data_IF_769294042951
#
_entry.id   IF_769294042951
#
_cell.length_a   1.000
_cell.length_b   1.000
_cell.length_c   1.000
_cell.angle_alpha   90.00
_cell.angle_beta   90.00
_cell.angle_gamma   90.00
#
_symmetry.space_group_name_H-M   'P 1'
#
loop_
_entity.id
_entity.type
_entity.pdbx_description
1 polymer ?
#
# COMPACT_ATOMS: atom_id res chain seq x y z
N UNK A 1 -10.20 -2.12 11.76
CA UNK A 1 -9.61 -2.21 12.60
C UNK A 1 -8.30 -1.25 12.69
N UNK A 2 -7.75 -1.63 14.24
CA UNK A 2 -6.57 -0.72 14.43
C UNK A 2 -5.55 -1.04 14.04
N UNK A 3 -4.74 0.00 13.69
CA UNK A 3 -3.23 -0.34 13.20
C UNK A 3 -2.60 -0.51 14.49
N UNK A 4 -1.35 -1.65 14.34
CA UNK A 4 -0.64 -1.89 15.36
C UNK A 4 0.65 -2.05 14.60
N UNK A 5 1.88 -1.30 15.41
CA UNK A 5 2.84 -1.59 14.95
C UNK A 5 3.55 -3.11 13.97
N UNK A 6 4.51 -3.17 12.82
CA UNK A 6 4.99 -4.02 12.53
C UNK A 6 3.90 -5.07 12.35
N UNK A 7 2.76 -5.01 12.22
CA UNK A 7 1.72 -5.83 11.11
C UNK A 7 1.38 -5.52 9.84
N UNK A 8 1.36 -6.18 9.03
CA UNK A 8 0.39 -5.95 7.71
C UNK A 8 -1.12 -5.84 8.20
N UNK A 9 -1.33 -4.18 7.54
CA UNK A 9 -2.31 -3.96 7.70
C UNK A 9 -3.17 -3.24 5.80
N UNK A 10 -2.54 -3.43 5.06
CA UNK A 10 -3.09 -3.02 3.61
C UNK A 10 -2.21 -3.54 2.36
N UNK A 11 -2.85 -3.70 1.55
CA UNK A 11 -2.47 -3.92 0.22
C UNK A 11 -2.85 -2.94 -1.17
N UNK A 12 -2.01 -3.10 -1.95
CA UNK A 12 -2.22 -2.05 -2.63
C UNK A 12 -1.62 -2.53 -3.79
N UNK A 13 -2.50 -2.12 -4.83
CA UNK A 13 -2.44 -3.03 -6.21
C UNK A 13 -2.24 -1.23 -7.43
N UNK A 14 -1.55 -1.85 -8.40
CA UNK A 14 -1.96 -1.25 -9.59
C UNK A 14 -2.67 -0.99 -10.23
N UNK A 15 -3.48 -0.35 -10.53
CA UNK A 15 -4.82 -0.21 -12.12
C UNK A 15 -4.39 0.36 -13.27
N UNK A 16 -4.75 0.32 -14.48
CA UNK A 16 -4.74 1.23 -15.17
C UNK A 16 -6.29 2.29 -15.61
N UNK A 17 -6.83 1.56 -15.40
CA UNK A 17 -8.28 2.08 -15.23
C UNK A 17 -9.08 1.92 -14.29
N UNK A 18 -9.05 2.93 -13.03
CA UNK A 18 -9.99 2.98 -11.75
C UNK A 18 -11.53 2.46 -11.96
N UNK A 19 -12.27 3.21 -13.06
CA UNK A 19 -13.39 2.86 -13.44
C UNK A 19 -13.84 1.49 -13.78
N UNK A 20 -13.39 0.84 -14.63
CA UNK A 20 -13.22 -0.11 -14.78
C UNK A 20 -12.89 -1.74 -13.51
N UNK A 21 -11.71 -1.33 -12.81
CA UNK A 21 -11.44 -2.00 -11.82
C UNK A 21 -12.74 -1.90 -10.54
N UNK A 22 -12.92 -0.30 -10.11
CA UNK A 22 -14.01 -1.03 -9.39
C UNK A 22 -15.42 -1.47 -9.29
N UNK A 23 -15.76 -1.01 -11.32
CA UNK A 23 -17.42 -2.21 -11.65
C UNK A 23 -16.68 -3.62 -11.38
N UNK A 24 -15.41 -3.82 -11.63
CA UNK A 24 -15.19 -5.27 -11.92
C UNK A 24 -15.49 -5.90 -10.46
N UNK A 25 -14.61 -5.65 -9.69
CA UNK A 25 -15.02 -5.88 -7.86
C UNK A 25 -16.23 -5.90 -7.56
N UNK A 26 -16.75 -4.92 -7.66
CA UNK A 26 -18.23 -4.75 -7.37
C UNK A 26 -19.14 -5.87 -7.90
N UNK A 27 -19.08 -5.96 -8.93
CA UNK A 27 -20.13 -7.13 -9.60
C UNK A 27 -19.36 -8.45 -9.20
N UNK A 28 -18.29 -8.66 -8.59
CA UNK A 28 -17.97 -9.76 -8.78
C UNK A 28 -17.61 -10.58 -7.49
N UNK A 29 -17.29 -9.33 -6.51
CA UNK A 29 -16.81 -9.68 -5.26
C UNK A 29 -18.00 -8.67 -4.19
N UNK A 30 -18.79 -7.73 -4.68
CA UNK A 30 -19.36 -6.69 -4.03
C UNK A 30 -18.57 -6.27 -3.15
N UNK A 31 -17.54 -5.56 -3.41
CA UNK A 31 -16.67 -4.71 -2.97
C UNK A 31 -17.12 -3.41 -3.22
N UNK A 32 -16.84 -2.42 -1.96
CA UNK A 32 -17.02 -1.02 -1.95
C UNK A 32 -16.08 -0.60 -2.38
N UNK A 33 -15.94 1.13 -2.73
CA UNK A 33 -14.74 1.91 -3.08
C UNK A 33 -15.23 3.03 -2.57
N UNK A 34 -13.70 4.28 -1.65
CA UNK A 34 -14.42 5.03 -1.59
C UNK A 34 -12.81 5.97 -2.46
N UNK A 35 -12.90 6.87 -3.12
CA UNK A 35 -12.20 7.29 -3.68
C UNK A 35 -11.05 8.66 -2.77
N UNK A 36 -9.86 8.37 -3.44
CA UNK A 36 -9.35 9.47 -3.16
C UNK A 36 -8.29 10.13 -3.46
N UNK A 37 -9.12 11.49 -4.74
CA UNK A 37 -8.88 11.81 -5.65
C UNK A 37 -8.63 11.56 -7.01
N UNK A 38 -8.37 12.16 -8.10
CA UNK A 38 -8.70 10.59 -9.48
C UNK A 38 -8.02 9.66 -9.70
N UNK A 39 -6.96 9.84 -8.97
CA UNK A 39 -5.98 8.59 -8.96
C UNK A 39 -6.18 7.37 -8.16
N UNK A 40 -6.49 7.23 -6.99
CA UNK A 40 -6.62 6.80 -5.98
C UNK A 40 -7.84 6.24 -5.65
N UNK A 41 -8.24 4.51 -5.04
CA UNK A 41 -9.54 4.43 -4.76
C UNK A 41 -9.00 3.01 -3.61
N UNK A 42 -9.89 3.24 -2.73
CA UNK A 42 -9.29 2.12 -1.54
C UNK A 42 -10.71 0.95 -1.93
N UNK A 43 -10.67 0.15 -1.22
CA UNK A 43 -11.50 -0.65 -1.42
C UNK A 43 -12.26 -0.91 0.04
N UNK A 44 -12.95 -1.37 0.49
CA UNK A 44 -13.69 -1.84 1.30
C UNK A 44 -14.62 -3.66 0.99
N UNK A 45 -14.76 -4.23 2.28
CA UNK A 45 -15.80 -5.12 2.51
C UNK A 45 -15.24 -6.43 2.29
N UNK A 46 -13.40 -6.33 1.74
CA UNK A 46 -12.56 -7.67 0.72
C UNK A 46 -11.78 -8.37 2.13
N UNK A 47 -12.56 -8.11 3.47
CA UNK A 47 -11.61 -8.32 4.39
C UNK A 47 -10.11 -8.25 4.96
N UNK A 48 -9.67 -7.10 3.95
CA UNK A 48 -8.68 -6.57 4.30
C UNK A 48 -8.59 -4.77 4.05
N UNK A 49 -8.27 -4.58 4.29
CA UNK A 49 -7.83 -3.03 3.53
C UNK A 49 -6.62 -2.77 2.69
N UNK A 50 -7.19 -1.73 1.67
CA UNK A 50 -5.98 -1.92 0.53
C UNK A 50 -6.51 -0.66 -0.36
N UNK A 51 -6.06 -0.70 -1.42
CA UNK A 51 -6.40 0.28 -2.64
C UNK A 51 -6.19 0.26 -4.22
N UNK A 52 -6.09 0.77 -5.29
CA UNK A 52 -5.66 0.77 -5.96
C UNK A 52 -5.47 1.91 -6.98
N UNK A 53 -3.86 2.02 -7.04
CA UNK A 53 -3.28 3.28 -7.65
C UNK A 53 -3.70 3.16 -9.05
N UNK A 54 -3.70 4.10 -10.00
CA UNK A 54 -3.78 4.09 -11.10
C UNK A 54 -2.30 4.60 -11.81
N UNK A 55 -1.99 3.62 -12.71
CA UNK A 55 -0.70 3.69 -13.49
C UNK A 55 -1.24 3.62 -14.63
N UNK A 56 -0.28 4.38 -15.69
CA UNK A 56 0.29 4.31 -16.76
C UNK A 56 1.33 3.25 -17.40
N UNK A 57 1.85 2.71 -16.57
CA UNK A 57 3.01 1.98 -17.19
C UNK A 57 2.58 0.49 -16.77
N UNK A 58 3.63 -0.42 -16.39
CA UNK A 58 3.54 -1.87 -16.85
C UNK A 58 2.33 -2.17 -15.07
N UNK A 59 1.79 -2.83 -15.18
CA UNK A 59 0.87 -3.42 -14.04
C UNK A 59 2.09 -4.83 -14.06
N UNK A 60 2.67 -4.24 -12.65
CA UNK A 60 3.32 -5.43 -11.62
C UNK A 60 2.20 -6.31 -11.02
N UNK A 61 3.07 -7.95 -11.59
CA UNK A 61 1.96 -9.11 -11.11
C UNK A 61 2.37 -8.96 -9.53
N UNK A 62 1.11 -8.51 -8.73
CA UNK A 62 1.34 -9.07 -7.64
C UNK A 62 0.75 -7.65 -6.63
N UNK A 63 1.05 -7.53 -5.16
CA UNK A 63 0.65 -6.42 -4.40
C UNK A 63 1.70 -5.80 -3.35
N UNK A 64 1.80 -4.75 -3.31
CA UNK A 64 2.52 -4.16 -2.40
C UNK A 64 2.15 -4.09 -1.32
N UNK A 65 2.57 -4.82 -0.27
CA UNK A 65 2.40 -5.15 0.87
C UNK A 65 2.78 -4.37 1.79
N UNK A 66 1.67 -3.42 2.96
CA UNK A 66 2.26 -2.52 3.62
C UNK A 66 2.33 -2.33 4.97
N UNK A 67 2.84 -2.64 5.68
CA UNK A 67 2.73 -2.40 7.47
C UNK A 67 2.55 -1.33 8.18
N UNK A 68 2.35 -1.03 9.34
CA UNK A 68 2.29 0.04 9.84
C UNK A 68 3.71 0.42 10.78
N UNK A 69 3.51 1.38 11.35
CA UNK A 69 4.75 1.85 12.74
C UNK A 69 4.38 3.52 12.78
N UNK A 70 4.16 3.51 14.14
CA UNK A 70 3.83 5.02 14.42
C UNK A 70 5.00 5.34 14.36
N UNK A 71 6.45 5.48 14.31
CA UNK A 71 7.42 6.03 14.53
C UNK A 71 8.06 5.27 13.23
N UNK A 72 7.95 6.61 12.17
CA UNK A 72 8.74 5.96 10.85
C UNK A 72 9.94 6.09 10.36
N UNK A 73 10.44 6.80 11.23
CA UNK A 73 12.02 7.21 11.21
C UNK A 73 12.42 6.39 12.03
N UNK A 74 12.01 5.86 13.09
CA UNK A 74 12.66 4.82 14.22
C UNK A 74 13.23 3.04 13.18
N UNK A 75 11.88 3.30 12.27
CA UNK A 75 11.48 1.94 11.89
C UNK A 75 12.60 1.48 10.57
N UNK A 76 12.31 2.95 9.82
CA UNK A 76 13.29 2.93 8.75
C UNK A 76 14.54 2.69 8.81
N UNK A 77 15.08 3.05 10.02
CA UNK A 77 16.42 2.72 10.54
C UNK A 77 16.68 1.74 11.26
N UNK A 78 15.76 0.85 11.96
CA UNK A 78 15.73 -0.29 11.78
C UNK A 78 15.83 -1.39 11.01
N UNK A 79 14.92 -1.35 9.80
CA UNK A 79 14.93 -1.98 8.83
C UNK A 79 16.33 -2.23 7.77
N UNK A 80 17.28 -0.79 7.79
CA UNK A 80 18.42 -0.83 7.46
C UNK A 80 19.36 -1.35 8.23
N UNK A 81 19.44 -1.28 9.56
CA UNK A 81 20.28 -2.27 10.21
C UNK A 81 19.73 -3.60 9.80
N UNK A 82 18.72 -4.00 9.98
CA UNK A 82 18.24 -6.18 9.84
C UNK A 82 18.56 -6.43 8.25
N UNK A 83 19.26 -5.10 7.42
CA UNK A 83 19.52 -5.67 5.89
C UNK A 83 18.83 -5.76 5.06
N UNK A 84 17.85 -4.18 5.01
CA UNK A 84 16.47 -4.19 4.19
C UNK A 84 17.39 -2.86 3.44
N UNK A 85 17.10 -2.66 2.11
CA UNK A 85 17.25 -1.41 1.11
C UNK A 85 16.29 -0.65 1.25
N UNK A 86 16.57 0.96 1.56
CA UNK A 86 15.34 1.72 0.78
C UNK A 86 15.25 1.85 -0.61
N UNK A 87 13.79 1.45 -0.98
CA UNK A 87 13.95 1.44 -2.04
C UNK A 87 13.40 3.01 -2.65
N UNK A 88 12.53 3.64 -1.80
CA UNK A 88 11.86 5.18 -1.80
C UNK A 88 11.81 5.53 -0.23
N UNK A 89 12.46 6.44 0.16
CA UNK A 89 12.65 7.67 1.44
C UNK A 89 11.15 8.14 1.41
N UNK A 90 11.30 8.07 3.10
CA UNK A 90 10.28 8.68 3.44
C UNK A 90 9.07 9.90 2.49
N UNK A 91 7.86 9.76 2.04
CA UNK A 91 7.12 10.96 1.76
C UNK A 91 5.89 10.78 2.00
N UNK A 92 5.02 12.25 1.99
CA UNK A 92 3.46 11.81 2.10
C UNK A 92 2.70 11.75 1.18
N UNK A 93 1.51 11.29 1.85
CA UNK A 93 0.15 11.54 0.75
C UNK A 93 -0.53 11.57 1.69
N UNK A 94 -2.15 12.23 1.17
CA UNK A 94 -3.53 12.42 1.96
C UNK A 94 -3.08 11.24 3.09
N UNK A 95 -3.51 11.54 4.57
CA UNK A 95 -3.53 10.51 4.91
C UNK A 95 -2.41 10.31 5.90
N UNK A 96 -1.50 10.34 5.67
CA UNK A 96 0.14 10.17 6.34
C UNK A 96 1.50 10.54 5.86
N UNK A 97 2.23 9.28 5.98
CA UNK A 97 3.78 8.94 4.87
C UNK A 97 3.94 7.88 5.05
N UNK A 98 4.69 7.41 4.31
CA UNK A 98 5.41 6.08 3.79
C UNK A 98 6.87 5.78 3.58
N UNK A 99 7.55 4.51 3.66
CA UNK A 99 8.74 4.77 3.07
C UNK A 99 8.27 3.46 2.09
N UNK A 100 9.40 2.85 0.99
CA UNK A 100 9.44 2.04 0.58
C UNK A 100 10.89 1.01 0.56
N UNK A 101 11.08 0.08 1.24
CA UNK A 101 12.19 -0.72 1.30
C UNK A 101 12.50 -1.98 0.37
N UNK A 102 13.41 -2.88 0.20
CA UNK A 102 13.47 -4.37 -0.54
C UNK A 102 14.22 -5.29 0.72
N UNK A 103 13.64 -6.29 1.07
CA UNK A 103 13.85 -7.59 2.10
C UNK A 103 15.26 -7.57 1.41
N UNK A 104 15.55 -9.05 2.05
CA UNK A 104 17.06 -9.61 1.66
C UNK A 104 17.22 -10.77 0.36
N UNK A 105 15.66 -10.79 0.14
CA UNK A 105 15.14 -11.78 -1.01
C UNK A 105 14.49 -10.84 -2.21
N UNK A 106 15.02 -10.01 -2.15
CA UNK A 106 14.20 -9.12 -3.28
C UNK A 106 12.61 -8.27 -3.34
N UNK A 107 12.07 -8.97 -2.70
CA UNK A 107 10.66 -8.03 -2.01
C UNK A 107 10.64 -6.55 -1.55
N UNK A 108 9.37 -5.70 -2.78
CA UNK A 108 9.17 -4.99 -1.68
C UNK A 108 8.40 -4.66 -1.37
N UNK A 109 8.66 -4.05 -0.14
CA UNK A 109 7.40 -3.79 1.01
C UNK A 109 7.25 -2.26 1.04
N UNK A 110 6.62 -2.30 1.92
CA UNK A 110 6.35 -0.43 2.55
C UNK A 110 5.84 -0.73 3.67
N UNK A 111 6.12 0.39 4.80
CA UNK A 111 5.70 1.08 6.14
C UNK A 111 5.09 2.28 5.96
N UNK A 112 4.12 2.54 6.18
CA UNK A 112 3.38 4.17 6.60
C UNK A 112 3.30 4.51 7.77
N UNK A 113 2.60 5.77 8.38
CA UNK A 113 2.54 6.21 9.56
C UNK A 113 1.39 7.44 8.96
N UNK A 114 0.39 7.23 10.15
CA UNK A 114 -0.42 8.81 10.17
C UNK A 114 0.52 9.87 9.92
#
# INVERSE_FOLDING_TARGET
>A
MEAKDNHINYVEFLAKDLNAIKKFYTAAFNWTFTDYGPTYTAFSDSGIQGGFEQSDGKITNGALVILYHQNLELIKATVVEAGGKISKDIFSFPGGRRFQFIDPSGNELAVWSE
#
